data_IF_168862315220
#
_entry.id   IF_168862315220
#
_cell.length_a   1.000
_cell.length_b   1.000
_cell.length_c   1.000
_cell.angle_alpha   90.00
_cell.angle_beta   90.00
_cell.angle_gamma   90.00
#
_symmetry.space_group_name_H-M   'P 1'
#
loop_
_entity.id
_entity.type
_entity.pdbx_description
1 polymer ?
#
# COMPACT_ATOMS: atom_id res chain seq x y z
N UNK A 1 -19.24 25.71 4.59
CA UNK A 1 -19.56 24.86 4.66
C UNK A 1 -18.82 23.45 5.30
N UNK A 2 -19.25 22.81 5.90
CA UNK A 2 -18.36 21.90 6.37
C UNK A 2 -19.08 20.67 5.15
N UNK A 3 -18.44 19.73 4.28
CA UNK A 3 -18.91 18.87 3.66
C UNK A 3 -18.62 17.91 4.41
N UNK A 4 -19.46 17.19 4.67
CA UNK A 4 -19.69 15.81 5.44
C UNK A 4 -19.20 15.30 4.11
N UNK A 5 -18.04 14.45 4.11
CA UNK A 5 -17.35 13.31 2.99
C UNK A 5 -17.82 12.29 3.55
N UNK A 6 -18.93 11.61 2.94
CA UNK A 6 -19.52 10.39 3.01
C UNK A 6 -18.44 9.41 2.20
N UNK A 7 -17.91 8.29 2.71
CA UNK A 7 -16.95 7.85 2.46
C UNK A 7 -16.82 7.39 0.72
N UNK A 8 -16.48 8.00 0.17
CA UNK A 8 -16.41 7.72 -1.35
C UNK A 8 -16.48 6.32 -1.95
N UNK A 9 -17.68 6.27 -2.54
CA UNK A 9 -17.61 4.78 -3.26
C UNK A 9 -16.71 4.91 -4.23
N UNK A 10 -15.83 3.30 -4.16
CA UNK A 10 -14.53 3.34 -4.94
C UNK A 10 -15.39 3.64 -6.32
N UNK A 11 -14.51 4.54 -7.36
CA UNK A 11 -14.92 4.46 -8.79
C UNK A 11 -15.18 3.20 -9.46
N UNK A 12 -16.04 3.38 -10.75
CA UNK A 12 -15.73 2.01 -11.68
C UNK A 12 -13.78 2.41 -12.27
N UNK A 13 -14.45 3.51 -12.52
CA UNK A 13 -12.66 3.64 -13.03
C UNK A 13 -10.84 3.56 -12.12
N UNK A 14 -11.32 3.58 -11.12
CA UNK A 14 -9.82 3.37 -9.75
C UNK A 14 -10.29 1.51 -9.77
N UNK A 15 -11.55 1.16 -9.79
CA UNK A 15 -11.62 -0.38 -9.49
C UNK A 15 -10.74 -1.09 -11.01
N UNK A 16 -11.17 -0.30 -11.88
CA UNK A 16 -10.41 -1.26 -12.97
C UNK A 16 -9.12 -0.89 -13.02
N UNK A 17 -8.85 -0.37 -12.57
CA UNK A 17 -7.02 0.25 -12.61
C UNK A 17 -6.42 -0.72 -11.57
N UNK A 18 -7.32 -0.73 -10.54
CA UNK A 18 -6.06 -1.06 -8.94
C UNK A 18 -6.82 -3.51 -10.04
N UNK A 19 -7.80 -3.43 -10.90
CA UNK A 19 -8.09 -5.12 -11.40
C UNK A 19 -6.71 -4.91 -12.12
N UNK A 20 -6.03 -4.10 -13.32
CA UNK A 20 -5.22 -4.51 -14.35
C UNK A 20 -3.75 -3.59 -14.23
N UNK A 21 -3.47 -2.69 -13.32
CA UNK A 21 -2.39 -2.26 -13.23
C UNK A 21 -1.39 -3.58 -12.55
N UNK A 22 -0.18 -3.51 -14.07
CA UNK A 22 1.14 -4.66 -13.29
C UNK A 22 2.19 -3.73 -12.44
N UNK A 23 3.37 -4.33 -12.14
CA UNK A 23 3.93 -4.35 -11.50
C UNK A 23 5.12 -3.09 -11.56
N UNK A 24 5.76 -3.86 -13.08
CA UNK A 24 5.95 -3.14 -14.22
C UNK A 24 5.69 -1.14 -14.91
N UNK A 25 4.15 -1.26 -14.27
CA UNK A 25 3.49 0.05 -14.98
C UNK A 25 3.30 1.32 -13.67
N UNK A 26 4.58 0.91 -12.31
CA UNK A 26 4.63 1.74 -11.38
C UNK A 26 6.18 1.98 -11.63
N UNK A 27 6.39 3.48 -11.30
CA UNK A 27 7.39 3.94 -11.96
C UNK A 27 8.15 3.40 -10.08
N UNK A 28 8.50 2.84 -9.76
CA UNK A 28 9.20 2.43 -8.03
C UNK A 28 10.41 3.09 -8.10
N UNK A 29 11.15 3.34 -8.73
CA UNK A 29 12.47 4.12 -8.59
C UNK A 29 12.34 5.54 -8.45
N UNK A 30 10.72 6.20 -8.79
CA UNK A 30 11.04 7.51 -8.93
C UNK A 30 9.42 7.87 -7.81
N UNK A 31 9.14 7.04 -6.98
CA UNK A 31 8.30 7.13 -5.74
C UNK A 31 9.16 6.35 -4.23
N UNK A 32 8.37 7.04 -3.65
CA UNK A 32 9.29 7.31 -2.02
C UNK A 32 8.63 6.39 -1.22
N UNK A 33 9.44 5.73 -0.45
CA UNK A 33 9.46 4.91 1.03
C UNK A 33 9.51 6.06 2.08
N UNK A 34 9.38 5.10 3.29
CA UNK A 34 9.79 5.87 4.54
C UNK A 34 11.35 6.36 4.50
N UNK A 35 11.95 5.40 3.90
CA UNK A 35 13.73 5.85 3.88
C UNK A 35 14.32 6.07 3.10
N UNK A 36 13.59 5.86 1.44
CA UNK A 36 14.31 5.86 0.38
C UNK A 36 13.44 5.75 -1.21
N UNK A 37 13.84 5.26 -2.26
CA UNK A 37 12.75 5.34 -3.07
C UNK A 37 12.67 3.48 -2.61
N UNK A 38 11.22 3.27 -3.73
CA UNK A 38 10.81 1.63 -4.03
C UNK A 38 11.27 0.93 -4.74
N UNK A 39 12.54 0.95 -5.21
CA UNK A 39 13.21 1.11 -6.34
C UNK A 39 13.36 -0.62 -6.51
N UNK A 40 13.27 -1.45 -5.59
CA UNK A 40 13.58 -2.85 -5.43
C UNK A 40 11.96 -3.43 -4.67
N UNK A 41 10.98 -3.14 -4.66
CA UNK A 41 9.79 -3.72 -3.70
C UNK A 41 9.24 -4.50 -5.49
N UNK A 42 9.51 -4.38 -6.94
CA UNK A 42 9.25 -5.41 -7.73
C UNK A 42 9.89 -6.72 -7.53
N UNK A 43 10.74 -7.09 -7.15
CA UNK A 43 11.81 -8.24 -6.53
C UNK A 43 11.12 -8.56 -5.52
N UNK A 44 10.65 -7.75 -4.66
CA UNK A 44 10.26 -8.36 -3.22
C UNK A 44 8.88 -8.69 -4.01
N UNK A 45 7.78 -8.40 -4.21
CA UNK A 45 6.49 -8.71 -5.03
C UNK A 45 6.67 -10.34 -5.59
N UNK A 46 7.64 -10.57 -6.26
CA UNK A 46 8.01 -11.42 -7.21
C UNK A 46 8.34 -12.97 -5.95
N UNK A 47 9.17 -12.25 -5.00
CA UNK A 47 9.38 -13.15 -3.91
C UNK A 47 8.29 -13.40 -3.13
N UNK A 48 7.17 -12.33 -3.08
CA UNK A 48 6.81 -12.86 -1.99
C UNK A 48 5.12 -13.92 -2.82
N UNK A 49 5.14 -13.66 -4.15
CA UNK A 49 3.64 -13.83 -5.05
C UNK A 49 4.34 -15.72 -5.16
N UNK A 50 6.00 -16.08 -5.48
CA UNK A 50 6.26 -17.32 -5.56
C UNK A 50 5.86 -18.22 -4.14
N UNK A 51 6.07 -17.87 -2.96
CA UNK A 51 5.58 -18.74 -1.89
C UNK A 51 6.65 -19.38 -1.88
N UNK A 52 8.06 -19.99 -1.97
CA UNK A 52 8.63 -21.26 -1.87
C UNK A 52 9.62 -21.13 -1.12
N UNK A 53 10.09 -20.32 -0.37
CA UNK A 53 11.33 -20.02 0.67
C UNK A 53 10.30 -19.14 1.54
N UNK A 54 10.09 -20.06 3.06
CA UNK A 54 9.98 -18.53 3.75
C UNK A 54 10.97 -17.17 4.54
N UNK A 55 12.28 -17.92 4.66
CA UNK A 55 12.97 -16.88 5.18
C UNK A 55 13.32 -15.53 3.42
N UNK A 56 13.40 -16.43 2.71
CA UNK A 56 13.31 -14.74 1.46
C UNK A 56 11.58 -14.42 1.99
N UNK A 57 10.59 -14.88 2.03
CA UNK A 57 9.66 -14.16 2.38
C UNK A 57 9.25 -13.11 3.03
N UNK A 58 9.85 -13.85 4.45
CA UNK A 58 10.33 -13.12 6.26
C UNK A 58 10.86 -11.79 5.50
N UNK A 59 12.00 -11.57 4.68
CA UNK A 59 13.26 -10.92 4.63
C UNK A 59 12.60 -9.46 3.55
N UNK A 60 12.05 -9.90 2.82
CA UNK A 60 10.77 -9.12 1.19
C UNK A 60 9.90 -8.73 1.73
N UNK A 61 9.32 -9.18 3.03
CA UNK A 61 8.00 -8.60 3.97
C UNK A 61 8.48 -7.65 4.39
N UNK A 62 9.31 -7.88 5.21
CA UNK A 62 10.18 -7.00 5.97
C UNK A 62 10.69 -5.37 5.43
N UNK A 63 10.97 -5.57 4.31
CA UNK A 63 11.84 -4.37 3.59
C UNK A 63 10.28 -3.21 2.80
N UNK A 64 9.40 -4.59 2.20
CA UNK A 64 8.10 -3.68 2.14
C UNK A 64 7.68 -2.95 3.26
N UNK A 65 7.22 -3.93 4.60
CA UNK A 65 6.32 -3.58 5.40
C UNK A 65 6.84 -1.70 5.86
N UNK A 66 8.50 -1.84 6.55
CA UNK A 66 8.77 -0.59 6.76
C UNK A 66 9.10 0.01 5.80
N UNK A 67 8.86 0.18 4.43
CA UNK A 67 8.98 0.83 3.29
C UNK A 67 7.56 2.03 3.41
N UNK A 68 7.02 0.83 3.75
CA UNK A 68 4.90 1.52 2.92
C UNK A 68 4.16 1.79 4.31
N UNK A 69 4.38 1.66 5.16
CA UNK A 69 4.16 2.28 6.81
C UNK A 69 5.28 2.40 7.62
N UNK A 70 5.38 3.57 8.40
CA UNK A 70 6.32 3.85 9.57
C UNK A 70 5.57 4.70 10.54
N UNK A 71 5.53 4.57 12.30
CA UNK A 71 4.47 5.38 12.80
C UNK A 71 3.04 5.89 12.66
N UNK A 72 2.39 5.12 12.08
CA UNK A 72 1.31 5.72 11.43
C UNK A 72 1.11 6.57 10.42
N UNK A 73 2.68 6.55 9.55
CA UNK A 73 3.15 7.65 8.34
C UNK A 73 2.98 6.47 7.27
N UNK A 74 1.73 6.90 5.96
CA UNK A 74 1.88 6.37 5.06
C UNK A 74 2.85 7.25 4.02
N UNK A 75 3.01 6.53 3.00
CA UNK A 75 3.98 6.81 1.58
C UNK A 75 3.67 6.68 0.51
N UNK A 76 4.26 7.65 -0.42
CA UNK A 76 4.51 7.11 -1.99
C UNK A 76 3.64 6.22 -2.33
N UNK A 77 4.70 5.04 -2.30
CA UNK A 77 4.45 3.43 -2.75
C UNK A 77 3.56 2.69 -1.73
N UNK A 78 3.12 3.14 -0.80
CA UNK A 78 2.02 2.82 0.19
C UNK A 78 1.08 2.22 -1.07
N UNK A 79 -0.16 2.87 -1.33
CA UNK A 79 -1.35 2.71 -2.62
C UNK A 79 -0.86 1.72 -3.14
N UNK A 80 0.12 1.81 -4.06
CA UNK A 80 0.27 0.52 -5.61
C UNK A 80 0.68 -0.59 -4.46
N UNK A 81 1.74 -0.63 -3.57
CA UNK A 81 2.21 -1.61 -3.07
C UNK A 81 0.80 -2.27 -2.26
N UNK A 82 -0.24 -1.57 -1.33
CA UNK A 82 -1.18 -2.53 -1.40
C UNK A 82 -2.08 -3.31 -2.54
N UNK A 83 -2.17 -3.30 -3.62
CA UNK A 83 -2.77 -3.63 -4.69
C UNK A 83 -2.08 -4.70 -4.72
N UNK A 84 -0.59 -4.86 -5.11
CA UNK A 84 -0.25 -6.22 -4.79
C UNK A 84 -0.08 -7.23 -3.84
N UNK A 85 0.27 -6.51 -2.36
CA UNK A 85 0.30 -7.44 -1.49
C UNK A 85 -1.13 -8.19 -1.51
N UNK A 86 -2.00 -6.82 -1.91
CA UNK A 86 -4.15 -7.29 -2.28
C UNK A 86 -3.93 -9.12 -2.79
N UNK A 87 -3.17 -8.93 -3.92
CA UNK A 87 -3.23 -9.95 -4.71
C UNK A 87 -2.50 -11.00 -4.10
N UNK A 88 -1.40 -11.13 -3.64
CA UNK A 88 -0.56 -11.75 -2.83
C UNK A 88 -1.19 -12.61 -1.51
N UNK A 89 -1.83 -11.82 -1.47
CA UNK A 89 -2.56 -12.34 0.08
C UNK A 89 -4.11 -13.32 -0.50
N UNK A 90 -4.87 -12.85 -1.49
CA UNK A 90 -5.66 -13.35 -2.28
C UNK A 90 -5.16 -14.51 -2.76
N UNK A 91 -3.78 -15.18 -3.44
CA UNK A 91 -3.43 -16.34 -3.64
C UNK A 91 -2.80 -17.16 -2.53
N UNK A 92 -2.03 -16.02 -1.55
CA UNK A 92 -2.33 -17.04 -0.17
C UNK A 92 -3.25 -18.14 0.09
N UNK A 93 -3.96 -16.47 0.66
CA UNK A 93 -5.40 -17.70 1.13
C UNK A 93 -5.86 -18.91 0.78
N UNK A 94 -5.77 -18.93 -1.10
CA UNK A 94 -6.45 -20.03 -1.82
C UNK A 94 -5.24 -21.01 -1.72
N UNK A 95 -4.02 -21.17 -1.83
CA UNK A 95 -3.01 -21.74 -1.20
C UNK A 95 -2.52 -22.59 -0.14
N UNK A 96 -2.57 -21.85 0.79
CA UNK A 96 -2.67 -22.39 2.29
C UNK A 96 -2.49 -23.69 2.80
N UNK A 97 -3.74 -23.90 2.29
CA UNK A 97 -4.43 -25.51 2.66
C UNK A 97 -3.09 -26.76 2.41
N UNK A 98 -2.09 -26.51 1.16
CA UNK A 98 -1.28 -26.74 0.15
C UNK A 98 0.05 -26.71 0.79
N UNK A 99 0.48 -25.41 1.04
CA UNK A 99 1.75 -24.23 1.19
C UNK A 99 1.67 -23.83 2.31
N UNK A 100 3.09 -24.22 3.32
CA UNK A 100 2.92 -23.62 4.63
C UNK A 100 3.52 -22.58 4.57
N UNK A 101 4.30 -21.97 3.30
CA UNK A 101 4.67 -20.53 3.48
C UNK A 101 3.56 -19.51 2.92
N UNK A 102 2.18 -20.10 2.30
CA UNK A 102 1.35 -19.66 1.75
C UNK A 102 0.13 -18.98 3.23
N UNK A 103 -0.02 -20.23 3.90
CA UNK A 103 -0.60 -20.29 5.41
C UNK A 103 0.27 -19.83 6.11
N UNK A 104 1.71 -19.71 6.54
CA UNK A 104 2.36 -18.21 7.43
C UNK A 104 2.35 -17.36 6.81
N UNK A 105 2.04 -16.93 5.58
CA UNK A 105 1.76 -15.10 4.95
C UNK A 105 0.77 -14.66 4.72
N UNK A 106 -0.45 -15.66 4.96
CA UNK A 106 -1.54 -14.99 5.41
C UNK A 106 -2.02 -13.82 6.42
N UNK A 107 -1.60 -14.70 7.80
CA UNK A 107 -1.35 -13.75 9.11
C UNK A 107 -0.66 -12.14 9.06
N UNK A 108 0.33 -12.60 8.89
CA UNK A 108 1.50 -12.06 8.03
C UNK A 108 1.33 -10.39 7.63
N UNK A 109 0.44 -10.84 6.59
CA UNK A 109 0.20 -9.34 5.22
C UNK A 109 -1.53 -8.67 6.00
N UNK A 110 -2.47 -10.13 6.93
CA UNK A 110 -3.07 -9.30 7.64
C UNK A 110 -3.05 -7.89 8.71
N UNK A 111 -1.67 -8.71 9.50
CA UNK A 111 -1.09 -7.51 10.63
C UNK A 111 -0.39 -6.43 9.61
N UNK A 112 -0.47 -6.55 8.60
CA UNK A 112 0.71 -5.42 7.89
C UNK A 112 -0.67 -4.19 7.49
N UNK A 113 -1.48 -5.02 6.63
CA UNK A 113 -2.85 -3.70 6.26
C UNK A 113 -3.28 -3.64 7.68
N UNK A 114 -3.32 -4.20 8.71
CA UNK A 114 -3.90 -3.83 10.17
C UNK A 114 -3.31 -2.33 10.54
N UNK A 115 -1.49 -2.54 10.48
CA UNK A 115 -1.00 -0.86 10.51
C UNK A 115 -1.61 0.48 9.57
N UNK A 116 -1.88 -0.38 8.29
CA UNK A 116 -2.30 0.46 7.36
C UNK A 116 -3.75 1.06 7.61
N UNK A 117 -4.00 0.15 8.20
CA UNK A 117 -5.94 0.52 8.51
C UNK A 117 -6.02 1.37 9.60
N UNK A 118 -5.17 0.89 10.54
CA UNK A 118 -4.90 2.25 11.73
C UNK A 118 -4.51 3.39 11.35
N UNK A 119 -3.26 3.70 10.49
CA UNK A 119 -2.58 4.79 10.03
C UNK A 119 -4.02 5.68 9.17
N UNK A 120 -4.99 5.05 8.49
CA UNK A 120 -5.83 5.75 7.73
C UNK A 120 -6.89 6.14 8.62
N UNK A 121 -7.06 5.02 9.49
CA UNK A 121 -7.96 5.70 10.52
C UNK A 121 -7.76 7.24 11.18
N UNK A 122 -6.38 7.20 11.99
CA UNK A 122 -6.11 8.62 12.69
C UNK A 122 -6.36 9.67 11.64
N UNK A 123 -6.12 9.71 10.41
CA UNK A 123 -5.60 10.93 8.91
C UNK A 123 -7.18 11.35 9.01
N UNK A 124 -7.94 9.90 8.63
CA UNK A 124 -9.84 10.28 8.17
C UNK A 124 -10.17 11.07 9.30
N UNK A 125 -9.80 11.14 10.43
CA UNK A 125 -10.31 11.88 12.05
C UNK A 125 -9.78 13.36 12.21
N UNK A 126 -8.84 14.00 11.39
CA UNK A 126 -8.16 15.06 10.85
C UNK A 126 -8.68 16.13 9.95
N UNK A 127 -8.53 17.24 9.60
CA UNK A 127 -8.35 18.17 8.68
C UNK A 127 -7.58 17.76 7.71
N UNK A 128 -8.00 17.66 6.37
CA UNK A 128 -7.00 16.88 5.12
C UNK A 128 -7.47 18.03 4.16
N UNK A 129 -7.01 17.40 2.90
CA UNK A 129 -7.24 17.98 1.68
C UNK A 129 -8.37 16.87 0.61
N UNK A 130 -8.77 17.70 -0.10
CA UNK A 130 -9.35 16.54 -0.83
C UNK A 130 -8.39 15.45 -1.40
N UNK A 131 -8.61 14.36 -2.27
CA UNK A 131 -8.00 13.53 -2.78
C UNK A 131 -7.75 13.66 -4.03
N UNK A 132 -6.54 13.31 -4.90
CA UNK A 132 -6.48 13.38 -6.52
C UNK A 132 -8.00 12.37 -7.04
N UNK A 133 -8.97 13.15 -8.08
CA UNK A 133 -9.62 12.28 -8.58
C UNK A 133 -9.47 10.93 -8.75
N UNK A 134 -7.96 10.44 -9.23
CA UNK A 134 -8.11 9.57 -9.82
C UNK A 134 -7.02 8.65 -8.96
N UNK A 135 -6.36 6.97 -8.71
CA UNK A 135 -5.84 6.39 -8.05
C UNK A 135 -4.57 6.55 -8.79
N UNK A 136 -4.76 6.46 -10.40
CA UNK A 136 -3.32 6.60 -10.89
C UNK A 136 -3.20 8.31 -11.43
N UNK A 137 -3.14 8.75 -10.79
CA UNK A 137 -3.05 10.54 -10.81
C UNK A 137 -1.80 10.31 -10.29
N UNK A 138 -2.00 10.27 -9.01
CA UNK A 138 -0.43 9.88 -7.83
C UNK A 138 0.81 9.50 -8.49
N UNK A 139 0.53 9.05 -9.80
CA UNK A 139 2.11 8.96 -11.02
C UNK A 139 2.33 9.70 -12.15
N UNK A 140 1.56 11.15 -11.93
CA UNK A 140 1.64 11.96 -12.77
C UNK A 140 3.41 12.70 -12.53
N UNK A 141 3.47 12.91 -13.97
CA UNK A 141 4.82 13.37 -13.87
C UNK A 141 5.65 14.94 -12.70
N UNK A 142 4.27 15.16 -12.49
CA UNK A 142 4.51 16.07 -11.41
C UNK A 142 5.22 16.13 -10.14
N UNK A 143 4.69 14.88 -9.83
CA UNK A 143 4.82 14.02 -8.40
C UNK A 143 5.87 13.11 -8.31
N UNK A 144 6.40 12.80 -9.88
CA UNK A 144 7.58 11.56 -9.36
C UNK A 144 8.69 12.49 -9.10
N UNK A 145 9.60 12.04 -8.25
CA UNK A 145 11.46 12.46 -8.13
C UNK A 145 11.49 11.99 -10.02
N UNK A 146 13.07 12.61 -9.39
CA UNK A 146 14.04 12.41 -11.02
C UNK A 146 14.66 11.30 -11.96
N UNK A 147 14.31 11.31 -13.08
CA UNK A 147 14.61 9.57 -13.04
C UNK A 147 16.38 9.24 -12.83
N UNK A 148 17.00 9.95 -12.50
CA UNK A 148 17.98 9.56 -12.36
C UNK A 148 18.16 9.69 -10.75
N UNK A 149 18.92 8.53 -9.55
CA UNK A 149 18.58 8.72 -8.62
C UNK A 149 20.08 9.69 -8.11
N UNK A 150 19.82 10.62 -7.38
CA UNK A 150 21.06 11.31 -6.48
C UNK A 150 20.59 11.06 -5.15
N UNK A 151 21.85 10.88 -4.09
CA UNK A 151 21.39 10.84 -3.31
C UNK A 151 21.67 11.97 -2.28
N UNK A 152 22.54 13.01 -2.50
CA UNK A 152 22.26 14.59 -2.22
C UNK A 152 20.84 15.12 -2.53
N UNK A 153 20.28 15.45 -3.55
CA UNK A 153 19.16 15.60 -4.16
C UNK A 153 17.94 14.75 -3.79
N UNK A 154 18.10 14.38 -2.82
CA UNK A 154 17.04 13.36 -2.67
C UNK A 154 16.77 13.32 -1.04
N UNK A 155 18.41 13.84 -0.58
CA UNK A 155 18.42 13.98 1.05
C UNK A 155 17.82 15.65 1.47
N UNK A 156 17.96 16.55 0.05
CA UNK A 156 17.86 18.06 0.26
C UNK A 156 16.22 18.03 -0.19
N UNK A 157 15.31 17.33 -0.72
CA UNK A 157 14.16 17.25 -0.92
C UNK A 157 13.29 17.01 0.15
N UNK A 158 13.99 15.63 0.85
CA UNK A 158 13.79 15.58 2.78
C UNK A 158 13.53 16.32 3.32
N UNK A 159 14.19 17.58 3.89
CA UNK A 159 14.79 18.49 4.09
C UNK A 159 13.47 19.55 4.04
N UNK A 160 12.90 19.70 2.20
CA UNK A 160 12.18 20.93 2.14
C UNK A 160 11.02 20.73 2.78
N UNK A 161 10.38 21.73 3.55
CA UNK A 161 9.07 21.82 4.50
C UNK A 161 7.51 21.79 2.81
N UNK A 162 6.99 20.59 2.76
CA UNK A 162 5.76 20.37 2.49
C UNK A 162 6.60 19.60 0.81
N UNK A 163 7.09 18.84 1.11
CA UNK A 163 7.62 17.47 0.27
C UNK A 163 6.13 17.03 -0.29
N UNK A 164 5.12 17.19 -0.18
CA UNK A 164 4.09 16.65 -1.01
C UNK A 164 3.01 17.68 -1.01
N UNK A 165 2.10 17.83 -1.90
CA UNK A 165 1.00 18.78 -1.70
C UNK A 165 0.28 17.50 -1.02
N UNK A 166 -0.46 19.05 0.12
CA UNK A 166 -1.72 18.15 0.67
C UNK A 166 -2.71 16.98 0.02
N UNK A 167 -3.18 17.39 -1.55
CA UNK A 167 -4.20 16.60 -1.95
C UNK A 167 -2.94 15.14 -2.12
N UNK A 168 -2.63 14.99 -2.61
CA UNK A 168 -1.31 14.02 -2.82
C UNK A 168 -1.26 13.20 -1.75
N UNK A 169 -0.85 14.11 -0.83
CA UNK A 169 -0.52 13.48 0.57
C UNK A 169 -1.47 12.37 1.31
N UNK A 170 -2.79 13.44 1.23
CA UNK A 170 -3.95 12.56 1.93
C UNK A 170 -4.44 11.33 0.98
N UNK A 171 -4.02 11.77 -0.57
CA UNK A 171 -4.05 10.28 -1.69
C UNK A 171 -3.59 9.31 -0.96
N UNK A 172 -2.26 9.10 -0.39
CA UNK A 172 -1.92 7.87 0.30
C UNK A 172 -2.55 7.38 1.22
N UNK A 173 -3.47 7.89 2.12
CA UNK A 173 -4.51 7.01 2.68
C UNK A 173 -5.52 6.77 2.00
N UNK A 174 -6.07 7.82 1.06
CA UNK A 174 -7.73 7.54 0.71
C UNK A 174 -7.70 5.95 -0.55
N UNK A 175 -6.38 6.28 -1.11
CA UNK A 175 -6.24 5.18 -1.76
C UNK A 175 -6.38 4.09 -1.44
N UNK A 176 -5.26 3.50 -0.15
CA UNK A 176 -4.78 2.66 0.76
C UNK A 176 -5.73 2.33 1.48
N UNK A 177 -7.10 2.90 1.82
CA UNK A 177 -8.32 2.28 2.41
C UNK A 177 -9.07 1.77 0.93
N UNK A 178 -9.44 2.65 0.07
CA UNK A 178 -9.85 1.71 -1.29
C UNK A 178 -9.31 0.18 -1.44
N UNK A 179 -8.20 0.15 -1.80
CA UNK A 179 -7.64 -1.31 -1.94
C UNK A 179 -7.80 -1.76 -0.13
N UNK A 180 -7.45 -1.52 1.17
CA UNK A 180 -7.85 -2.56 1.93
C UNK A 180 -9.82 -3.00 1.96
N UNK A 181 -10.47 -2.10 1.78
CA UNK A 181 -11.98 -2.31 1.36
C UNK A 181 -11.63 -3.53 0.61
N UNK A 182 -11.47 -3.72 -0.51
CA UNK A 182 -11.39 -5.28 -0.90
C UNK A 182 -11.39 -6.29 -0.42
N UNK A 183 -10.55 -6.15 0.44
CA UNK A 183 -10.11 -7.21 1.47
C UNK A 183 -11.05 -7.70 2.07
N UNK A 184 -11.77 -7.08 2.58
CA UNK A 184 -13.22 -7.62 3.13
C UNK A 184 -13.44 -9.17 3.24
N UNK A 185 -14.05 -9.39 1.50
CA UNK A 185 -14.49 -10.54 1.02
C UNK A 185 -13.76 -11.58 1.09
N UNK A 186 -12.33 -11.54 1.40
CA UNK A 186 -11.44 -12.35 1.28
C UNK A 186 -11.02 -12.73 3.14
N UNK A 187 -11.16 -11.81 3.78
CA UNK A 187 -11.11 -11.99 5.28
C UNK A 187 -11.96 -12.74 5.78
N UNK A 188 -13.56 -13.13 5.52
CA UNK A 188 -14.53 -13.50 5.95
C UNK A 188 -14.02 -15.11 5.31
N UNK A 189 -12.83 -15.44 4.80
CA UNK A 189 -12.32 -16.74 4.30
C UNK A 189 -11.68 -17.24 5.33
N UNK A 190 -10.63 -16.51 5.76
CA UNK A 190 -9.74 -16.40 6.75
C UNK A 190 -10.05 -16.11 8.05
N UNK A 191 -9.31 -17.60 9.02
CA UNK A 191 -9.65 -17.83 10.50
C UNK A 191 -8.70 -17.69 11.37
N UNK A 192 -7.82 -16.89 11.17
CA UNK A 192 -6.97 -16.29 11.99
C UNK A 192 -7.16 -15.43 12.87
N UNK A 193 -6.19 -14.97 13.54
CA UNK A 193 -7.41 -14.02 14.70
C UNK A 193 -6.51 -12.09 14.12
N UNK A 194 -5.42 -12.61 13.37
CA UNK A 194 -5.02 -11.23 12.81
C UNK A 194 -6.36 -10.55 11.64
N UNK A 195 -6.63 -11.35 10.65
CA UNK A 195 -7.29 -11.43 9.79
C UNK A 195 -9.03 -11.00 10.60
N UNK A 196 -9.33 -11.27 11.81
CA UNK A 196 -10.43 -11.32 12.15
C UNK A 196 -10.41 -10.14 12.55
N UNK A 197 -9.33 -9.47 13.15
CA UNK A 197 -9.10 -8.23 14.03
C UNK A 197 -8.91 -7.03 12.74
N UNK A 198 -8.18 -7.59 11.28
CA UNK A 198 -8.57 -6.31 10.42
C UNK A 198 -10.06 -6.37 10.19
N UNK A 199 -10.60 -7.55 10.15
CA UNK A 199 -11.96 -7.24 9.05
C UNK A 199 -13.03 -6.36 10.26
N UNK A 200 -12.63 -6.43 11.22
CA UNK A 200 -13.16 -5.64 12.19
C UNK A 200 -12.87 -3.88 12.42
N UNK A 201 -11.68 -4.07 11.47
CA UNK A 201 -10.56 -1.95 11.47
C UNK A 201 -11.51 -1.50 10.48
N UNK A 202 -11.64 -2.45 9.48
CA UNK A 202 -11.80 -1.76 7.92
C UNK A 202 -13.58 -2.08 7.66
#
# INVERSE_FOLDING_TARGET
MRGIFLGGKMTKENLKYIENVKVKDIPWHRITTTYKRATDFPKYFEILNDMNDKEAIETAGEEIAMGIEHQSTLWHATPFACIFLYRVFKKALKDRDKNSVAEYLVPELAELFGYIAEAVNIVENMEHADPLPNFKDMIDEKYLWSEVYDEEEDEMRWEEEDVFPDDLLYSFYYYSKQVLLLLKPLLKQADDERSKKLYELI
#
